data_IF_679480570019
#
_entry.id   IF_679480570019
#
_cell.length_a   1.000
_cell.length_b   1.000
_cell.length_c   1.000
_cell.angle_alpha   90.00
_cell.angle_beta   90.00
_cell.angle_gamma   90.00
#
_symmetry.space_group_name_H-M   'P 1'
#
loop_
_entity.id
_entity.type
_entity.pdbx_description
1 polymer ?
#
# COMPACT_ATOMS: atom_id res chain seq x y z
N UNK A 1 -1.25 -20.28 12.64
CA UNK A 1 -0.32 -19.80 12.05
C UNK A 1 0.66 -19.19 13.35
N UNK A 2 1.57 -18.65 12.76
CA UNK A 2 2.59 -17.87 13.36
C UNK A 2 1.81 -16.93 13.76
N UNK A 3 2.14 -15.73 15.24
CA UNK A 3 1.73 -14.37 15.25
C UNK A 3 2.41 -13.36 14.78
N UNK A 4 3.12 -13.91 13.88
CA UNK A 4 3.92 -12.57 13.07
C UNK A 4 3.61 -13.02 11.53
N UNK A 5 2.75 -13.87 11.58
CA UNK A 5 2.43 -14.25 9.87
C UNK A 5 2.06 -13.12 9.23
N UNK A 6 2.63 -13.19 7.86
CA UNK A 6 2.41 -12.24 6.57
C UNK A 6 2.48 -12.45 5.19
N UNK A 7 1.66 -12.75 4.66
CA UNK A 7 1.23 -14.00 3.45
C UNK A 7 2.19 -12.81 2.25
N UNK A 8 2.12 -12.01 2.02
CA UNK A 8 3.08 -11.25 1.20
C UNK A 8 4.73 -11.71 1.67
N UNK A 9 5.11 -11.66 2.85
CA UNK A 9 6.33 -12.37 3.34
C UNK A 9 6.39 -13.82 2.95
N UNK A 10 5.78 -14.22 3.52
CA UNK A 10 5.49 -16.09 3.22
C UNK A 10 5.65 -16.37 1.64
N UNK A 11 5.32 -15.53 0.83
CA UNK A 11 5.19 -15.69 -0.93
C UNK A 11 5.85 -15.52 -1.62
N UNK A 12 6.87 -14.51 -1.00
CA UNK A 12 8.26 -14.30 -1.65
C UNK A 12 8.95 -15.46 -1.11
N UNK A 13 9.29 -15.47 0.59
CA UNK A 13 10.27 -16.23 0.50
C UNK A 13 10.06 -17.79 0.19
N UNK A 14 8.92 -18.44 0.07
CA UNK A 14 8.12 -19.87 -1.02
C UNK A 14 9.21 -19.62 -2.33
N UNK A 15 8.98 -18.34 -3.22
CA UNK A 15 9.47 -18.21 -4.48
C UNK A 15 10.76 -18.28 -4.46
N UNK A 16 11.21 -17.26 -3.63
CA UNK A 16 12.94 -17.06 -3.67
C UNK A 16 13.22 -18.37 -3.17
N UNK A 17 12.98 -19.14 -2.56
CA UNK A 17 13.28 -21.03 -2.19
C UNK A 17 13.46 -21.47 -3.33
N UNK A 18 12.43 -21.22 -3.94
CA UNK A 18 12.24 -22.27 -4.98
C UNK A 18 12.83 -21.93 -6.35
N UNK A 19 13.40 -20.35 -6.74
CA UNK A 19 14.39 -20.19 -7.42
C UNK A 19 15.78 -20.88 -6.95
N UNK A 20 15.82 -20.53 -5.95
CA UNK A 20 17.28 -20.74 -5.57
C UNK A 20 17.34 -22.53 -5.51
N UNK A 21 16.82 -23.20 -5.55
CA UNK A 21 17.02 -25.02 -5.37
C UNK A 21 16.88 -25.12 -6.58
N UNK A 22 16.34 -24.56 -7.80
CA UNK A 22 16.37 -24.60 -9.06
C UNK A 22 17.22 -23.72 -10.23
N UNK A 23 18.25 -22.96 -9.70
CA UNK A 23 18.64 -21.97 -10.28
C UNK A 23 20.13 -22.97 -11.23
N UNK A 24 20.43 -23.88 -10.95
CA UNK A 24 21.96 -24.35 -11.51
C UNK A 24 21.06 -25.77 -12.16
N UNK A 25 19.88 -25.97 -12.64
CA UNK A 25 19.02 -27.11 -13.77
C UNK A 25 19.47 -26.45 -14.91
N UNK A 26 19.75 -25.37 -15.81
CA UNK A 26 20.29 -25.59 -16.64
C UNK A 26 18.91 -25.07 -17.42
N UNK A 27 17.47 -25.09 -16.80
CA UNK A 27 16.47 -24.76 -17.39
C UNK A 27 15.91 -23.54 -17.23
N UNK A 28 15.24 -22.87 -18.51
CA UNK A 28 14.55 -21.70 -18.15
C UNK A 28 13.24 -21.88 -16.82
N UNK A 29 12.92 -20.81 -16.05
CA UNK A 29 11.81 -20.71 -15.48
C UNK A 29 10.75 -19.50 -15.86
N UNK A 30 9.77 -19.91 -14.98
CA UNK A 30 8.47 -18.83 -15.13
C UNK A 30 7.87 -18.75 -13.31
N UNK A 31 7.98 -17.99 -13.52
CA UNK A 31 7.25 -17.36 -11.93
C UNK A 31 6.22 -16.33 -11.88
N UNK A 32 5.13 -16.56 -11.31
CA UNK A 32 3.61 -15.97 -10.99
C UNK A 32 3.63 -15.39 -9.64
N UNK A 33 3.77 -14.35 -8.98
CA UNK A 33 3.49 -13.97 -7.62
C UNK A 33 2.62 -13.09 -7.36
N UNK A 34 1.08 -14.16 -6.88
CA UNK A 34 0.01 -13.11 -7.19
C UNK A 34 -0.47 -12.47 -5.59
N UNK A 35 0.10 -11.83 -5.42
CA UNK A 35 0.04 -10.96 -3.79
C UNK A 35 -1.61 -11.17 -3.25
N UNK A 36 -1.97 -11.04 -2.20
CA UNK A 36 -3.61 -10.70 -2.31
C UNK A 36 -3.15 -9.25 -1.51
N UNK A 37 -1.96 -9.12 -0.93
CA UNK A 37 -2.38 -7.34 -1.17
C UNK A 37 -2.25 -6.75 -2.16
N UNK A 38 -2.50 -5.32 -1.70
CA UNK A 38 -3.47 -4.55 -1.01
C UNK A 38 -4.79 -4.81 -0.14
N UNK A 39 -5.49 -6.06 -0.67
CA UNK A 39 -6.65 -6.46 -0.67
C UNK A 39 -7.43 -6.58 0.77
N UNK A 40 -8.80 -6.52 0.83
CA UNK A 40 -8.78 -6.84 2.61
C UNK A 40 -9.16 -8.21 3.29
N UNK A 41 -9.17 -8.12 4.19
CA UNK A 41 -8.77 -7.28 5.18
C UNK A 41 -7.53 -6.48 5.37
N UNK A 42 -7.35 -5.27 5.61
CA UNK A 42 -6.21 -4.32 5.71
C UNK A 42 -5.77 -4.97 6.66
N UNK A 43 -4.16 -5.44 6.73
CA UNK A 43 -2.91 -5.58 7.77
C UNK A 43 -1.74 -5.49 7.44
N UNK A 44 -1.29 -4.97 8.12
CA UNK A 44 0.53 -4.88 7.55
C UNK A 44 1.15 -5.41 9.09
N UNK A 45 2.68 -5.95 8.97
CA UNK A 45 3.17 -5.79 9.91
C UNK A 45 3.25 -4.25 10.78
N UNK A 46 3.74 -4.53 12.04
CA UNK A 46 3.99 -3.15 12.84
C UNK A 46 4.79 -2.45 12.63
N UNK A 47 5.92 -2.86 11.77
CA UNK A 47 7.58 -2.04 11.65
C UNK A 47 7.21 -1.18 10.62
N UNK A 48 5.33 -1.64 9.23
CA UNK A 48 5.36 -0.91 8.57
C UNK A 48 4.32 0.07 8.70
N UNK A 49 3.44 0.01 9.70
CA UNK A 49 2.33 0.46 10.09
C UNK A 49 3.33 1.67 10.65
N UNK A 50 3.67 1.44 11.49
CA UNK A 50 4.59 2.85 12.21
C UNK A 50 4.93 4.23 11.86
N UNK A 51 5.44 3.73 10.43
CA UNK A 51 5.70 4.68 9.66
C UNK A 51 4.45 5.93 9.01
N UNK A 52 3.28 5.39 9.49
CA UNK A 52 2.28 6.13 8.57
C UNK A 52 1.11 6.62 9.22
N UNK A 53 1.50 6.84 10.84
CA UNK A 53 1.21 7.05 11.84
C UNK A 53 0.94 8.57 11.82
N UNK A 54 -0.24 9.21 11.91
CA UNK A 54 -0.99 10.86 11.67
C UNK A 54 -0.58 11.00 10.42
N UNK A 55 -0.24 10.36 9.05
CA UNK A 55 0.03 10.79 7.83
C UNK A 55 -0.88 11.20 7.11
N UNK A 56 -1.79 10.82 7.59
CA UNK A 56 -3.60 11.10 7.02
C UNK A 56 -4.25 11.48 8.02
N UNK A 57 -4.04 12.38 8.81
CA UNK A 57 -5.33 12.68 9.90
C UNK A 57 -5.87 13.91 9.12
N UNK A 58 -4.91 14.40 7.93
CA UNK A 58 -5.34 15.82 7.15
C UNK A 58 -6.43 15.33 5.94
N UNK A 59 -6.85 14.00 6.08
CA UNK A 59 -7.96 13.86 5.18
C UNK A 59 -7.81 13.87 4.00
N UNK A 60 -8.87 13.26 2.79
CA UNK A 60 -9.09 12.73 1.68
C UNK A 60 -8.21 13.75 0.76
N UNK A 61 -8.84 15.15 0.79
CA UNK A 61 -8.82 16.73 -0.07
C UNK A 61 -6.88 16.98 -0.05
N UNK A 62 -6.93 16.73 1.02
CA UNK A 62 -5.33 17.60 1.37
C UNK A 62 -3.93 16.42 0.60
N UNK A 63 -4.91 15.22 1.26
CA UNK A 63 -3.35 13.93 0.83
C UNK A 63 -3.75 14.04 -0.78
N UNK A 64 -4.76 14.03 -1.22
CA UNK A 64 -4.71 13.99 -3.03
C UNK A 64 -4.03 15.28 -3.33
N UNK A 65 -4.12 16.47 -3.31
CA UNK A 65 -3.63 17.59 -3.69
C UNK A 65 -2.03 17.68 -3.65
N UNK A 66 -1.66 16.84 -2.64
CA UNK A 66 -0.16 16.63 -1.96
C UNK A 66 0.29 15.75 -2.97
N UNK A 67 0.00 14.65 -3.11
CA UNK A 67 0.07 13.73 -3.99
C UNK A 67 0.11 13.97 -5.70
N UNK A 68 -1.07 14.53 -6.09
CA UNK A 68 -0.53 15.27 -7.40
C UNK A 68 0.02 15.99 -7.47
N UNK A 69 0.55 16.66 -6.55
CA UNK A 69 1.57 18.02 -6.07
C UNK A 69 2.92 17.25 -7.23
N UNK A 70 3.35 16.18 -5.73
CA UNK A 70 4.72 15.51 -6.16
C UNK A 70 4.81 14.48 -7.39
N UNK A 71 3.31 14.38 -8.24
CA UNK A 71 3.60 13.40 -9.14
C UNK A 71 3.72 14.34 -10.40
N UNK A 72 3.20 15.52 -9.62
CA UNK A 72 3.61 17.03 -11.51
C UNK A 72 5.18 17.11 -10.75
N UNK A 73 6.01 17.32 -9.70
CA UNK A 73 7.06 17.53 -9.73
C UNK A 73 8.01 16.68 -10.09
N UNK A 74 7.53 15.04 -10.16
CA UNK A 74 8.15 14.20 -10.70
C UNK A 74 7.81 14.00 -12.58
N UNK A 75 7.37 14.58 -12.41
CA UNK A 75 6.89 14.52 -14.27
C UNK A 75 6.15 13.18 -14.95
N UNK A 76 5.31 12.38 -13.83
CA UNK A 76 4.72 11.34 -13.87
C UNK A 76 3.25 11.79 -14.62
N UNK A 77 2.53 12.89 -14.08
CA UNK A 77 1.54 13.27 -14.60
C UNK A 77 1.75 15.13 -15.41
N UNK A 78 0.93 15.25 -15.95
CA UNK A 78 1.03 16.55 -17.06
C UNK A 78 1.23 17.66 -15.82
N UNK A 79 1.34 19.15 -16.30
CA UNK A 79 1.04 20.14 -15.10
C UNK A 79 -0.23 20.79 -15.10
N UNK A 80 -1.45 20.54 -15.99
CA UNK A 80 -2.32 20.55 -16.10
C UNK A 80 -3.24 19.62 -15.49
N UNK A 81 -2.71 18.55 -14.73
CA UNK A 81 -3.76 17.88 -14.36
C UNK A 81 -4.33 18.19 -12.85
N UNK A 82 -5.22 17.67 -12.37
CA UNK A 82 -6.38 18.35 -11.45
C UNK A 82 -6.21 17.15 -10.87
N UNK A 83 -6.92 17.39 -9.37
CA UNK A 83 -7.16 16.06 -8.29
C UNK A 83 -8.56 16.21 -8.93
N UNK A 84 -9.03 14.65 -9.13
CA UNK A 84 -10.55 14.44 -9.42
C UNK A 84 -11.45 14.49 -8.06
N UNK A 85 -12.56 15.00 -8.35
CA UNK A 85 -13.03 15.40 -7.42
C UNK A 85 -13.83 14.07 -6.57
N UNK A 86 -13.77 13.92 -5.59
CA UNK A 86 -14.55 12.94 -4.34
C UNK A 86 -15.75 12.36 -5.08
N UNK A 87 -16.58 11.55 -5.05
CA UNK A 87 -17.76 10.81 -5.89
C UNK A 87 -18.51 11.20 -4.70
N UNK A 88 -19.80 11.28 -5.13
CA UNK A 88 -20.81 12.15 -4.38
C UNK A 88 -21.10 11.13 -3.21
N UNK A 89 -21.11 9.64 -3.44
CA UNK A 89 -21.31 8.94 -2.79
C UNK A 89 -20.64 8.66 -1.42
N UNK A 90 -19.15 9.22 -1.62
CA UNK A 90 -18.35 9.45 -0.17
C UNK A 90 -18.70 10.97 0.39
N UNK A 91 -18.82 10.73 1.93
CA UNK A 91 -18.63 11.12 2.68
C UNK A 91 -17.89 12.54 2.86
N UNK A 92 -17.88 13.94 2.40
CA UNK A 92 -16.81 14.58 2.37
C UNK A 92 -15.69 14.76 3.65
N UNK A 93 -15.14 14.72 4.05
CA UNK A 93 -14.00 14.83 4.85
C UNK A 93 -14.68 15.39 6.17
N UNK A 94 -14.83 16.87 6.07
CA UNK A 94 -15.37 17.84 6.96
C UNK A 94 -16.76 17.74 7.21
N UNK A 95 -17.45 16.83 7.25
CA UNK A 95 -18.35 15.92 7.22
C UNK A 95 -18.63 15.45 8.43
N UNK A 96 -17.61 14.66 8.45
CA UNK A 96 -16.80 13.56 9.15
C UNK A 96 -17.27 13.88 10.97
N UNK A 97 -17.31 13.12 11.46
CA UNK A 97 -17.09 13.70 12.87
C UNK A 97 -15.86 12.68 13.64
N UNK A 98 -14.68 13.90 14.15
CA UNK A 98 -13.50 13.07 14.95
C UNK A 98 -13.29 11.85 15.52
N UNK A 99 -14.02 10.89 15.17
CA UNK A 99 -14.00 9.72 15.52
C UNK A 99 -14.21 9.21 14.07
N UNK A 100 -15.20 9.39 13.36
CA UNK A 100 -14.73 9.21 11.78
C UNK A 100 -13.93 9.43 11.28
N UNK A 101 -12.74 10.41 10.64
CA UNK A 101 -12.22 11.12 10.45
C UNK A 101 -11.18 9.85 11.39
N UNK A 102 -10.60 9.97 12.46
CA UNK A 102 -9.86 9.13 13.04
C UNK A 102 -9.95 7.76 12.46
N UNK A 103 -10.82 7.43 12.24
CA UNK A 103 -11.15 5.73 11.83
C UNK A 103 -11.01 6.10 10.05
N UNK A 104 -11.16 6.74 9.34
CA UNK A 104 -11.02 6.91 7.63
C UNK A 104 -9.44 7.15 7.89
N UNK A 105 -8.51 8.11 8.74
CA UNK A 105 -7.20 8.03 8.53
C UNK A 105 -6.19 6.76 9.18
N UNK A 106 -6.75 6.21 9.91
CA UNK A 106 -6.20 4.52 10.42
C UNK A 106 -6.49 3.58 9.18
N UNK A 107 -8.15 3.66 8.61
CA UNK A 107 -7.61 3.02 7.64
C UNK A 107 -6.51 2.93 6.43
N UNK A 108 -6.11 4.02 6.27
CA UNK A 108 -5.57 4.75 4.72
C UNK A 108 -4.04 4.63 5.50
N UNK A 109 -3.62 4.80 6.97
CA UNK A 109 -2.34 4.32 7.42
C UNK A 109 -2.36 2.89 7.11
N UNK A 110 -3.47 2.33 7.25
CA UNK A 110 -2.98 0.57 7.23
C UNK A 110 -2.70 0.02 5.76
N UNK A 111 -3.56 0.78 4.94
CA UNK A 111 -3.63 0.43 3.33
C UNK A 111 -2.33 0.65 2.80
N UNK A 112 -1.82 1.77 3.48
CA UNK A 112 -0.49 2.93 2.90
C UNK A 112 1.06 1.27 3.49
N UNK A 113 0.72 0.91 4.80
CA UNK A 113 1.45 0.08 5.34
C UNK A 113 1.35 -1.04 4.73
N UNK A 114 0.54 -1.90 4.30
CA UNK A 114 0.16 -3.17 2.93
C UNK A 114 0.96 -2.52 1.79
N UNK A 115 0.93 -1.41 1.47
CA UNK A 115 1.86 -1.15 -0.16
C UNK A 115 2.63 -1.04 0.14
N UNK A 116 3.68 -0.75 1.41
CA UNK A 116 5.08 -0.43 1.14
C UNK A 116 5.35 -1.94 1.77
N UNK A 117 4.69 -2.73 2.52
CA UNK A 117 5.35 -4.13 2.61
C UNK A 117 5.21 -4.94 1.41
N UNK A 118 4.65 -4.55 0.56
CA UNK A 118 4.39 -5.42 -0.92
C UNK A 118 5.33 -5.16 -1.28
N UNK A 119 5.49 -3.67 -1.64
CA UNK A 119 6.84 -3.22 -2.48
C UNK A 119 8.13 -3.78 -2.04
N UNK A 120 8.76 -3.77 -0.65
CA UNK A 120 9.72 -4.18 -0.13
C UNK A 120 9.95 -5.92 -0.08
N UNK A 121 8.74 -6.57 -0.16
CA UNK A 121 8.82 -7.70 -0.78
C UNK A 121 9.29 -7.91 -2.05
N UNK A 122 8.77 -7.29 -3.01
CA UNK A 122 8.89 -7.68 -4.15
C UNK A 122 10.29 -7.14 -4.32
N UNK A 123 10.95 -6.05 -3.99
CA UNK A 123 12.35 -5.81 -4.04
C UNK A 123 13.57 -7.03 -3.07
N UNK A 124 13.27 -7.96 -2.95
CA UNK A 124 13.66 -9.06 -1.75
C UNK A 124 14.44 -9.65 -3.53
#
# INVERSE_FOLDING_TARGET
MPEDFFSSAFYTDTLINNIESHRKDGKPFFAYAAYTAPHWPLQAPKAFLDKYQGVYDQGYGEIAQQRLTRMQEMAIVDEHAAVQSTPDFYPKWDKLTPSQQAREARLMEVYAAMVDALDYNIGR
#
